data_IF_941400339677
#
_entry.id   IF_941400339677
#
_cell.length_a   1.000
_cell.length_b   1.000
_cell.length_c   1.000
_cell.angle_alpha   90.00
_cell.angle_beta   90.00
_cell.angle_gamma   90.00
#
_symmetry.space_group_name_H-M   'P 1'
#
loop_
_entity.id
_entity.type
_entity.pdbx_description
1 polymer ?
#
# COMPACT_ATOMS: atom_id res chain seq x y z
N UNK A 1 -4.39 -26.01 -56.29
CA UNK A 1 -2.74 -25.68 -55.89
C UNK A 1 -3.02 -26.92 -55.57
N UNK A 2 -2.76 -28.65 -55.35
CA UNK A 2 -2.96 -29.71 -53.97
C UNK A 2 -1.36 -29.46 -53.90
N UNK A 3 -1.16 -29.32 -52.23
CA UNK A 3 0.07 -29.30 -51.87
C UNK A 3 0.71 -30.75 -51.94
N UNK A 4 1.85 -31.30 -52.30
CA UNK A 4 2.10 -32.16 -52.58
C UNK A 4 2.36 -33.03 -51.22
N UNK A 5 2.21 -34.49 -50.97
CA UNK A 5 2.46 -34.90 -49.93
C UNK A 5 3.94 -34.64 -48.96
N UNK A 6 4.76 -34.75 -49.68
CA UNK A 6 5.74 -33.97 -48.98
C UNK A 6 6.05 -32.93 -48.45
N UNK A 7 5.67 -32.01 -49.26
CA UNK A 7 5.31 -30.45 -48.64
C UNK A 7 4.35 -30.34 -47.11
N UNK A 8 3.65 -31.40 -47.52
CA UNK A 8 2.65 -31.15 -45.96
C UNK A 8 3.41 -32.06 -44.77
N UNK A 9 4.42 -32.75 -44.93
CA UNK A 9 4.91 -33.45 -43.94
C UNK A 9 5.91 -32.17 -43.36
N UNK A 10 6.38 -31.50 -44.60
CA UNK A 10 7.61 -30.43 -44.20
C UNK A 10 6.99 -29.67 -43.24
N UNK A 11 5.85 -29.55 -43.58
CA UNK A 11 4.89 -27.57 -43.01
C UNK A 11 4.34 -28.68 -41.65
N UNK A 12 4.08 -29.99 -41.55
CA UNK A 12 3.91 -30.19 -40.32
C UNK A 12 5.18 -30.07 -39.21
N UNK A 13 6.05 -30.90 -39.68
CA UNK A 13 7.25 -30.36 -38.94
C UNK A 13 7.47 -29.09 -38.37
N UNK A 14 7.37 -27.94 -39.36
CA UNK A 14 7.66 -26.62 -39.16
C UNK A 14 6.85 -26.52 -37.72
N UNK A 15 5.46 -26.84 -38.12
CA UNK A 15 4.52 -26.50 -36.53
C UNK A 15 4.97 -27.20 -35.42
N UNK A 16 5.41 -28.19 -35.76
CA UNK A 16 5.54 -28.78 -34.32
C UNK A 16 6.85 -28.11 -33.73
N UNK A 17 7.84 -27.79 -34.52
CA UNK A 17 8.79 -26.47 -34.10
C UNK A 17 8.33 -25.71 -33.54
N UNK A 18 7.31 -25.20 -34.40
CA UNK A 18 7.11 -24.09 -33.46
C UNK A 18 6.23 -24.06 -32.34
N UNK A 19 5.85 -24.41 -32.26
CA UNK A 19 4.77 -25.33 -31.21
C UNK A 19 6.18 -25.49 -29.60
N UNK A 20 7.02 -26.25 -30.19
CA UNK A 20 7.82 -26.78 -29.56
C UNK A 20 8.41 -25.02 -28.69
N UNK A 21 8.74 -24.24 -29.81
CA UNK A 21 9.62 -22.89 -28.95
C UNK A 21 8.80 -21.94 -28.55
N UNK A 22 7.40 -22.19 -28.67
CA UNK A 22 6.15 -21.36 -28.13
C UNK A 22 6.10 -22.26 -26.66
N UNK A 23 6.02 -23.24 -26.47
CA UNK A 23 6.15 -23.97 -25.16
C UNK A 23 7.43 -23.32 -24.54
N UNK A 24 8.79 -23.61 -25.21
CA UNK A 24 9.78 -23.27 -24.14
C UNK A 24 9.99 -22.17 -23.90
N UNK A 25 9.55 -20.97 -24.64
CA UNK A 25 9.40 -19.60 -23.91
C UNK A 25 8.37 -19.48 -23.14
N UNK A 26 7.06 -19.97 -23.30
CA UNK A 26 6.17 -19.54 -22.16
C UNK A 26 6.87 -20.44 -20.92
N UNK A 27 7.50 -21.78 -20.80
CA UNK A 27 8.32 -21.81 -19.56
C UNK A 27 9.35 -20.92 -19.32
N UNK A 28 9.96 -20.62 -19.76
CA UNK A 28 11.54 -19.68 -19.60
C UNK A 28 10.34 -18.47 -19.01
N UNK A 29 9.42 -18.00 -19.40
CA UNK A 29 8.63 -16.10 -19.09
C UNK A 29 8.35 -17.00 -17.26
N UNK A 30 7.58 -18.55 -17.56
CA UNK A 30 7.24 -19.02 -16.29
C UNK A 30 8.34 -18.81 -15.09
N UNK A 31 8.92 -19.63 -15.28
CA UNK A 31 10.38 -19.92 -14.77
C UNK A 31 10.85 -18.21 -13.82
N UNK A 32 11.05 -17.80 -14.85
CA UNK A 32 11.45 -16.20 -14.68
C UNK A 32 11.05 -15.19 -13.96
N UNK A 33 9.78 -15.27 -13.85
CA UNK A 33 8.75 -14.90 -13.02
C UNK A 33 8.21 -15.28 -11.62
N UNK A 34 8.29 -16.33 -11.60
CA UNK A 34 8.26 -17.43 -10.76
C UNK A 34 9.36 -17.40 -9.20
N UNK A 35 10.52 -16.79 -9.19
CA UNK A 35 11.27 -16.11 -8.54
C UNK A 35 10.58 -15.37 -7.90
N UNK A 36 10.58 -13.95 -8.50
CA UNK A 36 9.63 -12.45 -8.01
C UNK A 36 8.18 -13.13 -7.16
N UNK A 37 7.76 -14.38 -7.66
CA UNK A 37 6.15 -14.74 -6.74
C UNK A 37 6.67 -15.07 -5.84
N UNK A 38 8.16 -15.40 -5.44
CA UNK A 38 8.49 -16.06 -4.21
C UNK A 38 8.45 -15.12 -3.19
N UNK A 39 9.22 -13.61 -3.46
CA UNK A 39 9.32 -13.03 -2.62
C UNK A 39 8.07 -12.62 -2.74
N UNK A 40 7.32 -11.73 -2.87
CA UNK A 40 5.68 -11.24 -3.09
C UNK A 40 4.60 -12.51 -2.13
N UNK A 41 5.10 -13.61 -2.65
CA UNK A 41 4.22 -14.54 -1.62
C UNK A 41 4.74 -14.62 -0.17
N UNK A 42 6.02 -14.82 0.25
CA UNK A 42 6.90 -14.81 1.49
C UNK A 42 5.97 -13.22 2.19
N UNK A 43 6.31 -12.34 1.44
CA UNK A 43 5.54 -11.40 1.79
C UNK A 43 3.86 -11.28 2.17
N UNK A 44 3.76 -11.84 1.44
CA UNK A 44 2.22 -11.96 1.68
C UNK A 44 1.81 -12.91 3.45
N UNK A 45 2.93 -13.90 3.33
CA UNK A 45 2.94 -14.81 4.41
C UNK A 45 3.45 -13.97 5.84
N UNK A 46 4.26 -13.07 5.74
CA UNK A 46 4.46 -11.98 6.65
C UNK A 46 3.96 -11.18 7.33
N UNK A 47 2.84 -11.06 6.18
CA UNK A 47 2.37 -9.48 6.51
C UNK A 47 0.76 -9.79 7.60
N UNK A 48 1.31 -8.94 8.92
CA UNK A 48 0.91 -8.88 9.75
C UNK A 48 -0.95 -8.16 9.80
N UNK A 49 -0.60 -7.17 9.09
CA UNK A 49 -2.45 -6.03 9.14
C UNK A 49 -3.04 -6.94 7.91
N UNK A 50 -4.47 -6.86 8.12
CA UNK A 50 -5.09 -7.36 7.22
C UNK A 50 -5.18 -5.93 6.10
N UNK A 51 -4.90 -5.33 5.81
CA UNK A 51 -5.13 -3.86 4.67
C UNK A 51 -3.67 -4.23 4.16
N UNK A 52 -2.55 -4.83 4.66
CA UNK A 52 -0.99 -5.67 4.23
C UNK A 52 -1.65 -6.63 3.55
N UNK A 53 -2.20 -7.67 4.26
CA UNK A 53 -2.41 -8.90 2.96
C UNK A 53 -3.39 -8.93 1.69
N UNK A 54 -4.29 -7.29 1.69
CA UNK A 54 -4.84 -7.01 0.79
C UNK A 54 -3.95 -6.60 -0.54
N UNK A 55 -3.03 -5.33 0.15
CA UNK A 55 -1.99 -5.08 -0.77
C UNK A 55 -0.99 -6.11 -1.44
N UNK A 56 -1.12 -6.88 -0.79
CA UNK A 56 0.53 -7.97 -1.48
C UNK A 56 -0.55 -9.03 -1.75
N UNK A 57 -2.15 -9.39 -2.07
CA UNK A 57 -2.51 -10.17 -2.65
C UNK A 57 -3.18 -9.17 -4.04
N UNK A 58 -3.01 -8.01 -4.02
CA UNK A 58 -3.01 -7.57 -5.17
C UNK A 58 -1.86 -7.12 -5.97
N UNK A 59 -0.95 -7.11 -5.48
CA UNK A 59 0.25 -7.13 -5.88
C UNK A 59 0.52 -8.55 -6.78
N UNK A 60 0.05 -9.48 -6.02
CA UNK A 60 0.78 -10.79 -6.56
C UNK A 60 -0.43 -10.79 -7.50
N UNK A 61 -1.85 -10.66 -7.58
CA UNK A 61 -2.70 -10.28 -8.86
C UNK A 61 -2.36 -9.73 -10.46
N UNK A 62 -1.71 -8.33 -10.09
CA UNK A 62 -1.01 -7.68 -11.01
C UNK A 62 -0.18 -8.41 -11.62
N UNK A 63 0.75 -9.29 -10.86
CA UNK A 63 2.09 -9.78 -11.02
C UNK A 63 1.61 -11.01 -12.05
N UNK A 64 0.48 -11.35 -11.43
CA UNK A 64 -0.24 -13.12 -12.14
C UNK A 64 -1.00 -12.42 -13.49
N UNK A 65 -1.52 -11.17 -13.62
CA UNK A 65 -1.85 -10.41 -14.98
C UNK A 65 -0.59 -10.70 -15.89
N UNK A 66 0.24 -10.23 -15.28
CA UNK A 66 1.24 -9.71 -16.35
C UNK A 66 2.03 -11.22 -16.77
N UNK A 67 1.57 -11.98 -16.45
CA UNK A 67 2.34 -13.65 -16.96
C UNK A 67 1.08 -13.87 -18.41
N UNK A 68 -0.27 -12.72 -18.39
CA UNK A 68 -0.86 -13.04 -19.62
C UNK A 68 0.48 -12.47 -20.91
N UNK A 69 -0.05 -12.66 -22.18
CA UNK A 69 0.71 -12.28 -22.69
C UNK A 69 0.39 -11.04 -23.62
N UNK A 70 -0.89 -10.82 -23.18
CA UNK A 70 -1.37 -9.42 -23.68
C UNK A 70 -1.69 -8.17 -22.75
N UNK A 71 -0.73 -8.29 -21.53
CA UNK A 71 -0.72 -7.82 -20.54
C UNK A 71 0.82 -7.19 -19.96
N UNK A 72 0.87 -5.85 -20.20
CA UNK A 72 2.39 -5.28 -20.21
C UNK A 72 1.94 -4.37 -18.50
N UNK A 73 2.93 -3.96 -18.43
CA UNK A 73 3.56 -2.91 -17.03
C UNK A 73 2.54 -1.81 -17.34
N UNK A 74 1.97 -1.43 -18.70
CA UNK A 74 1.15 0.41 -19.01
C UNK A 74 -0.20 -0.48 -18.86
N UNK A 75 -0.58 -1.29 -19.20
CA UNK A 75 -2.08 -2.04 -19.30
C UNK A 75 -2.55 -2.72 -18.04
N UNK A 76 -2.19 -3.12 -17.39
CA UNK A 76 -2.14 -4.63 -15.81
C UNK A 76 -3.19 -4.20 -14.86
N UNK A 77 -2.64 -2.49 -14.71
CA UNK A 77 -3.46 -1.80 -12.97
C UNK A 77 -4.98 -1.62 -13.83
N UNK A 78 -5.59 -1.27 -15.40
CA UNK A 78 -6.68 -1.06 -15.63
C UNK A 78 -7.12 -2.29 -15.79
N UNK A 79 -6.32 -3.46 -16.28
CA UNK A 79 -7.06 -4.69 -16.49
C UNK A 79 -7.70 -5.30 -15.44
N UNK A 80 -6.15 -4.98 -14.19
CA UNK A 80 -6.62 -5.46 -12.92
C UNK A 80 -8.07 -4.77 -12.32
N UNK A 81 -8.09 -3.56 -12.21
CA UNK A 81 -9.31 -2.51 -12.08
C UNK A 81 -10.65 -2.87 -12.64
N UNK A 82 -10.83 -3.71 -13.77
CA UNK A 82 -11.93 -4.12 -14.62
C UNK A 82 -11.82 -5.17 -13.85
N UNK A 83 -11.13 -6.31 -13.97
CA UNK A 83 -11.37 -7.52 -13.64
C UNK A 83 -11.75 -7.56 -12.00
N UNK A 84 -11.37 -6.84 -11.60
CA UNK A 84 -11.34 -7.34 -9.71
C UNK A 84 -12.16 -5.87 -9.31
N UNK A 85 -13.14 -4.87 -9.86
CA UNK A 85 -13.96 -3.56 -9.65
C UNK A 85 -13.24 -3.55 -7.92
N UNK A 86 -12.68 -2.00 -8.00
CA UNK A 86 -12.28 -2.04 -6.36
C UNK A 86 -10.76 -1.22 -6.38
N UNK A 87 -9.83 -2.05 -7.11
CA UNK A 87 -8.34 -1.40 -7.31
C UNK A 87 -8.02 -0.25 -7.86
N UNK A 88 -7.63 0.44 -6.77
CA UNK A 88 -7.86 2.63 -6.84
C UNK A 88 -6.53 2.45 -7.67
N UNK A 89 -7.48 2.84 -8.98
CA UNK A 89 -6.76 3.58 -10.22
C UNK A 89 -5.20 4.80 -9.36
N UNK A 90 -4.19 4.04 -10.17
CA UNK A 90 -3.19 5.20 -9.90
C UNK A 90 -2.60 6.29 -9.50
N UNK A 91 -3.64 7.10 -9.45
CA UNK A 91 -3.83 8.27 -9.14
C UNK A 91 -3.58 8.58 -7.88
N UNK A 92 -3.10 9.89 -7.22
CA UNK A 92 -2.45 9.73 -5.82
C UNK A 92 -3.78 9.67 -4.77
N UNK A 93 -4.04 9.13 -3.65
CA UNK A 93 -5.31 9.31 -2.55
C UNK A 93 -5.11 10.26 -2.17
N UNK A 94 -6.18 11.38 -2.49
CA UNK A 94 -6.46 13.10 -2.00
C UNK A 94 -7.29 12.00 -0.69
N UNK A 95 -6.90 12.51 0.49
CA UNK A 95 -7.13 12.04 1.75
C UNK A 95 -7.79 13.93 2.15
N UNK A 96 -8.80 13.52 2.73
CA UNK A 96 -9.65 14.88 3.76
C UNK A 96 -9.58 14.03 5.07
N UNK A 97 -8.77 15.22 5.92
CA UNK A 97 -8.66 14.97 7.34
C UNK A 97 -10.09 15.91 8.04
N UNK A 98 -10.34 15.63 9.16
CA UNK A 98 -11.62 16.25 9.86
C UNK A 98 -10.88 15.60 11.11
N UNK A 99 -10.52 17.09 12.46
CA UNK A 99 -10.66 16.40 13.66
C UNK A 99 -11.42 16.72 14.56
N UNK A 100 -11.64 15.83 15.45
CA UNK A 100 -12.28 16.17 16.78
C UNK A 100 -11.84 15.74 18.04
N UNK A 101 -12.20 17.12 18.79
CA UNK A 101 -11.90 17.27 19.81
C UNK A 101 -12.58 16.91 21.11
N UNK A 102 -12.81 15.76 22.23
CA UNK A 102 -14.20 15.48 22.47
C UNK A 102 -15.70 15.42 21.66
N UNK A 103 -15.18 15.29 20.55
CA UNK A 103 -16.50 15.20 19.33
C UNK A 103 -16.77 16.71 18.77
N UNK A 104 -16.12 17.61 19.62
CA UNK A 104 -16.20 19.04 18.53
C UNK A 104 -15.22 18.94 17.62
N UNK A 105 -15.69 19.63 16.78
CA UNK A 105 -14.71 19.96 15.40
C UNK A 105 -13.63 20.65 15.12
N UNK A 106 -12.49 20.43 15.16
CA UNK A 106 -11.12 21.30 15.34
C UNK A 106 -10.39 21.80 14.15
N UNK A 107 -9.56 22.61 14.02
CA UNK A 107 -8.84 23.08 12.85
C UNK A 107 -8.21 22.26 12.23
N UNK A 108 -8.01 22.11 11.29
CA UNK A 108 -6.72 20.94 11.15
C UNK A 108 -6.28 22.33 9.51
N UNK A 109 -5.19 21.97 9.31
CA UNK A 109 -4.40 22.98 8.54
C UNK A 109 -3.62 21.83 7.49
N UNK A 110 -3.81 22.79 6.49
CA UNK A 110 -3.25 21.88 4.95
C UNK A 110 -2.04 22.54 4.57
N UNK A 111 -0.56 21.40 4.58
CA UNK A 111 0.55 21.52 4.10
C UNK A 111 0.29 20.75 2.43
N UNK A 112 1.66 21.47 1.46
CA UNK A 112 2.02 20.78 0.80
C UNK A 112 1.83 19.51 0.74
N UNK A 113 0.44 18.42 0.22
CA UNK A 113 0.34 16.83 0.39
C UNK A 113 0.00 16.13 1.40
N UNK A 114 -0.83 17.27 2.81
CA UNK A 114 -0.56 16.67 3.80
C UNK A 114 -1.59 18.03 5.28
N UNK A 115 -1.94 17.38 6.21
CA UNK A 115 -2.53 17.83 6.91
C UNK A 115 -1.69 17.90 8.67
N UNK A 116 -1.69 19.03 8.96
CA UNK A 116 -1.23 19.43 10.41
C UNK A 116 -2.56 19.70 11.32
N UNK A 117 -2.28 19.44 12.73
CA UNK A 117 -3.00 19.87 13.99
C UNK A 117 -2.39 19.55 15.28
N UNK A 118 -2.58 20.75 15.85
CA UNK A 118 -2.26 20.67 17.41
C UNK A 118 -3.24 19.95 17.96
N UNK A 119 -2.24 18.83 18.70
CA UNK A 119 -3.11 17.94 20.03
C UNK A 119 -2.74 18.54 20.98
N UNK A 120 -3.93 18.50 22.02
CA UNK A 120 -3.69 18.85 23.40
C UNK A 120 -3.35 17.86 24.17
N UNK A 121 -2.57 17.98 25.50
CA UNK A 121 -2.44 16.47 26.72
C UNK A 121 -3.75 16.23 27.01
N UNK A 122 -4.09 15.27 27.57
CA UNK A 122 -5.16 14.74 28.23
C UNK A 122 -6.68 14.99 27.48
N UNK A 123 -6.33 15.15 25.61
CA UNK A 123 -7.73 15.36 25.25
C UNK A 123 -7.66 13.32 24.52
N UNK A 124 -9.26 13.76 23.93
CA UNK A 124 -9.70 12.51 23.26
C UNK A 124 -9.68 12.85 22.11
N UNK A 125 -8.69 12.68 21.03
CA UNK A 125 -8.78 12.96 19.32
C UNK A 125 -9.76 12.24 18.64
N UNK A 126 -10.73 12.16 18.06
CA UNK A 126 -10.91 11.35 17.03
C UNK A 126 -10.75 12.11 15.55
N UNK A 127 -9.19 11.05 14.59
CA UNK A 127 -8.99 11.65 13.63
C UNK A 127 -9.81 10.86 12.61
N UNK A 128 -10.52 11.70 11.73
CA UNK A 128 -11.66 10.84 10.75
C UNK A 128 -10.54 11.36 9.64
N UNK A 129 -10.63 10.34 8.48
CA UNK A 129 -9.92 10.65 7.30
C UNK A 129 -10.99 9.88 6.54
N UNK A 130 -11.20 10.75 5.55
CA UNK A 130 -11.87 10.91 4.10
C UNK A 130 -11.30 10.62 3.07
N UNK A 131 -12.00 10.01 2.05
CA UNK A 131 -11.24 10.00 0.95
C UNK A 131 -12.00 10.95 0.16
N UNK A 132 -11.11 12.25 -0.79
CA UNK A 132 -11.80 13.45 -1.59
C UNK A 132 -12.87 12.59 -2.52
N UNK A 133 -13.69 13.16 -2.68
CA UNK A 133 -14.57 12.83 -3.46
C UNK A 133 -14.15 12.59 -5.04
N UNK A 134 -14.85 11.39 -5.22
CA UNK A 134 -14.83 10.98 -6.55
C UNK A 134 -13.71 10.23 -6.93
N UNK A 135 -12.80 10.09 -6.33
CA UNK A 135 -11.76 9.18 -6.53
C UNK A 135 -11.78 7.44 -5.89
N UNK A 136 -11.37 6.77 -6.77
CA UNK A 136 -11.35 5.51 -6.22
C UNK A 136 -10.59 4.56 -5.90
N UNK A 137 -9.43 5.53 -5.39
CA UNK A 137 -8.00 5.37 -4.99
C UNK A 137 -7.94 4.90 -3.79
N UNK A 138 -7.32 4.35 -3.17
CA UNK A 138 -6.92 3.54 -2.46
C UNK A 138 -5.43 3.77 -1.96
N UNK A 139 -5.14 3.72 -0.77
CA UNK A 139 -3.90 4.07 -0.40
C UNK A 139 -3.59 4.00 1.40
N UNK A 140 -2.71 4.27 1.64
CA UNK A 140 -2.18 4.18 3.38
C UNK A 140 -2.11 5.71 3.70
N UNK A 141 -2.31 5.92 4.39
CA UNK A 141 -1.52 7.37 5.28
C UNK A 141 -1.00 7.05 6.43
N UNK A 142 0.40 7.86 6.16
CA UNK A 142 1.36 7.60 7.68
C UNK A 142 0.94 9.19 8.33
N UNK A 143 0.44 8.51 9.59
CA UNK A 143 0.76 9.72 10.86
C UNK A 143 1.64 9.70 11.45
N UNK A 144 2.26 10.79 11.78
CA UNK A 144 4.35 11.17 12.24
C UNK A 144 3.15 12.21 13.69
N UNK A 145 3.52 11.91 14.93
CA UNK A 145 3.13 12.39 16.24
C UNK A 145 4.47 12.67 16.90
N UNK A 146 4.42 14.29 16.57
CA UNK A 146 5.64 15.32 17.32
C UNK A 146 5.98 15.65 18.42
N UNK A 147 6.56 15.17 19.48
CA UNK A 147 6.28 16.17 21.04
C UNK A 147 6.82 17.27 20.57
N UNK A 148 6.73 18.19 21.82
CA UNK A 148 7.47 19.55 22.05
C UNK A 148 8.73 19.26 22.25
N UNK A 149 9.81 17.83 22.62
CA UNK A 149 10.42 18.14 23.11
C UNK A 149 11.39 17.25 21.93
N UNK A 150 10.98 16.90 20.71
CA UNK A 150 11.94 16.52 19.46
C UNK A 150 11.29 15.06 19.35
N UNK A 151 10.55 14.14 20.44
CA UNK A 151 10.41 12.43 19.76
C UNK A 151 9.23 12.77 18.84
N UNK A 152 9.20 11.55 17.94
CA UNK A 152 8.40 11.15 16.74
C UNK A 152 8.09 9.82 16.74
N UNK A 153 6.92 9.49 17.10
CA UNK A 153 6.56 8.61 17.09
C UNK A 153 5.39 8.58 15.91
N UNK A 154 5.41 7.63 14.47
CA UNK A 154 4.62 7.61 13.62
C UNK A 154 4.19 6.14 13.91
N UNK A 155 2.96 6.19 12.84
CA UNK A 155 2.17 5.39 12.82
C UNK A 155 1.49 5.32 11.20
N UNK A 156 1.26 3.91 10.73
CA UNK A 156 0.37 3.75 9.28
C UNK A 156 -0.67 3.30 9.57
N UNK A 157 -1.89 3.94 8.69
CA UNK A 157 -2.87 3.26 8.50
C UNK A 157 -3.06 2.14 7.94
N UNK A 158 -3.96 1.08 7.79
CA UNK A 158 -4.29 0.23 6.79
C UNK A 158 -4.96 0.75 5.57
N UNK A 159 -5.42 0.00 4.23
CA UNK A 159 -5.64 0.36 3.48
C UNK A 159 -7.13 0.97 3.50
N UNK A 160 -7.02 2.66 3.09
CA UNK A 160 -8.01 3.66 2.76
C UNK A 160 -8.85 3.43 1.94
N UNK A 161 -9.83 2.51 1.96
CA UNK A 161 -10.90 2.26 0.63
C UNK A 161 -11.68 3.32 1.05
N UNK A 162 -12.90 3.94 2.64
CA UNK A 162 -13.73 4.74 2.78
C UNK A 162 -13.74 5.70 3.87
N UNK A 163 -14.31 5.81 5.12
CA UNK A 163 -13.93 6.67 6.11
C UNK A 163 -13.12 5.49 7.09
N UNK A 164 -12.14 6.22 7.64
CA UNK A 164 -11.49 5.84 8.45
C UNK A 164 -11.36 6.73 9.71
N UNK A 165 -11.43 6.19 11.17
CA UNK A 165 -11.41 6.60 12.04
C UNK A 165 -10.48 6.34 12.93
N UNK A 166 -9.64 6.44 13.69
CA UNK A 166 -8.31 6.83 14.85
C UNK A 166 -8.68 7.84 16.05
N UNK A 167 -8.71 6.97 17.13
CA UNK A 167 -8.62 7.56 18.50
C UNK A 167 -7.42 7.92 19.20
N UNK A 168 -6.67 9.29 19.37
CA UNK A 168 -5.65 9.56 19.86
C UNK A 168 -5.74 10.05 21.48
N UNK A 169 -5.13 8.93 21.94
CA UNK A 169 -5.32 9.41 23.44
C UNK A 169 -3.52 9.61 23.92
N UNK A 170 -3.29 11.08 24.14
CA UNK A 170 -2.06 11.46 24.39
C UNK A 170 -1.57 12.02 26.51
N UNK A 171 -0.98 11.88 27.21
CA UNK A 171 -0.67 12.59 28.12
C UNK A 171 -0.09 14.00 27.66
N UNK A 172 0.30 14.23 26.83
CA UNK A 172 1.10 15.49 25.90
C UNK A 172 0.69 16.10 25.36
N UNK A 173 1.07 17.64 24.89
CA UNK A 173 0.85 17.99 23.82
C UNK A 173 1.75 17.37 22.19
N UNK A 174 0.86 17.75 21.03
CA UNK A 174 1.57 16.66 20.16
C UNK A 174 1.13 17.37 18.67
N UNK A 175 2.43 17.97 17.76
CA UNK A 175 1.70 17.96 16.57
C UNK A 175 1.73 16.69 15.49
N UNK A 176 0.35 16.57 14.71
CA UNK A 176 0.18 15.31 14.44
C UNK A 176 -0.09 16.19 12.52
N UNK A 177 0.75 14.95 12.23
CA UNK A 177 1.50 15.40 11.04
C UNK A 177 0.55 14.35 10.29
N UNK A 178 0.02 14.15 9.13
CA UNK A 178 -0.90 12.92 8.31
C UNK A 178 -0.67 13.70 6.53
N UNK A 179 -0.05 12.57 6.15
CA UNK A 179 0.55 12.55 4.87
C UNK A 179 -0.02 11.34 4.20
N UNK A 180 -0.49 11.29 2.76
CA UNK A 180 -1.15 10.81 1.91
C UNK A 180 -0.13 10.01 1.27
N UNK A 181 0.03 8.20 1.46
CA UNK A 181 1.08 7.87 0.54
C UNK A 181 0.40 6.68 -0.18
N UNK A 182 -0.05 6.98 -1.67
CA UNK A 182 -0.36 6.50 -2.62
C UNK A 182 -0.16 5.17 -2.97
N UNK A 183 -1.14 3.59 -3.55
CA UNK A 183 -0.22 2.53 -3.73
C UNK A 183 1.22 2.20 -4.19
N UNK A 184 1.97 3.24 -4.24
CA UNK A 184 3.77 3.11 -4.05
C UNK A 184 4.14 2.54 -2.61
N UNK A 185 4.47 1.77 -2.48
CA UNK A 185 5.01 1.48 -1.44
C UNK A 185 6.46 1.80 -1.73
N UNK A 186 6.89 2.27 -0.51
CA UNK A 186 7.92 3.09 -0.86
C UNK A 186 9.39 1.91 -0.87
N UNK A 187 10.54 1.95 -1.13
CA UNK A 187 11.43 0.92 -1.45
C UNK A 187 12.17 0.38 -0.45
N UNK A 188 12.40 1.25 0.75
CA UNK A 188 12.11 0.83 2.11
C UNK A 188 11.18 0.98 2.91
N UNK A 189 11.00 -0.26 3.76
CA UNK A 189 9.71 0.09 4.43
C UNK A 189 10.44 -0.12 6.00
N UNK A 190 10.48 1.53 6.39
CA UNK A 190 10.42 1.42 7.82
C UNK A 190 9.67 0.29 9.20
N UNK A 191 9.67 -0.11 9.85
CA UNK A 191 8.80 -0.81 10.92
C UNK A 191 8.34 -0.20 11.58
N UNK A 192 7.05 0.51 11.50
CA UNK A 192 6.02 1.52 11.81
C UNK A 192 5.22 0.58 12.17
N UNK A 193 4.63 0.61 13.34
CA UNK A 193 2.90 0.49 13.89
C UNK A 193 1.90 0.62 12.99
N UNK A 194 1.33 -0.49 12.87
CA UNK A 194 0.12 -0.11 12.01
C UNK A 194 -1.29 -0.04 13.16
N UNK A 195 -2.05 1.44 12.86
CA UNK A 195 -3.02 1.95 13.67
C UNK A 195 -4.01 1.40 12.97
N UNK A 196 -4.90 0.56 13.06
CA UNK A 196 -6.20 0.01 12.59
C UNK A 196 -7.08 0.70 12.28
N UNK A 197 -8.42 0.53 11.42
CA UNK A 197 -9.59 1.52 11.68
C UNK A 197 -10.51 1.18 12.98
N UNK A 198 -10.84 2.11 13.21
CA UNK A 198 -11.03 2.14 14.78
C UNK A 198 -10.72 2.22 16.14
N UNK A 199 -9.11 1.72 16.13
CA UNK A 199 -8.34 1.68 16.84
C UNK A 199 -7.63 2.89 18.09
N UNK A 200 -7.68 2.72 18.35
CA UNK A 200 -6.87 3.63 20.09
C UNK A 200 -5.62 3.65 19.87
N UNK A 201 -4.85 4.62 19.53
CA UNK A 201 -3.13 4.65 19.54
C UNK A 201 -3.26 5.84 20.87
N UNK A 202 -2.64 4.47 21.78
CA UNK A 202 -2.17 5.73 23.34
C UNK A 202 -0.54 5.83 23.06
N UNK A 203 -0.21 6.78 23.00
CA UNK A 203 1.23 6.67 22.84
C UNK A 203 1.95 6.55 24.03
N UNK A 204 2.87 6.16 24.00
CA UNK A 204 3.67 5.39 25.41
C UNK A 204 4.44 6.49 26.23
N UNK A 205 4.50 6.87 26.95
CA UNK A 205 5.30 8.36 27.36
C UNK A 205 6.86 8.11 27.13
N UNK A 206 7.18 9.19 26.52
CA UNK A 206 8.23 9.34 25.93
C UNK A 206 9.23 8.66 26.10
N UNK A 207 10.07 7.88 25.82
CA UNK A 207 11.46 7.08 26.88
C UNK A 207 12.00 8.57 26.52
N UNK A 208 12.64 8.96 27.84
CA UNK A 208 14.04 9.78 27.78
C UNK A 208 15.26 8.82 27.25
N UNK A 209 15.27 9.71 25.76
CA UNK A 209 16.58 9.25 25.34
C UNK A 209 18.01 8.71 26.67
N UNK A 210 18.10 7.54 26.27
CA UNK A 210 18.93 6.87 27.28
C UNK A 210 20.43 7.08 26.67
N UNK A 211 20.95 8.47 26.32
CA UNK A 211 22.28 8.82 26.74
C UNK A 211 22.64 9.91 27.14
N UNK A 212 22.78 9.58 28.42
CA UNK A 212 23.25 9.94 29.99
C UNK A 212 23.37 9.24 31.17
N UNK A 213 24.55 7.72 30.66
CA UNK A 213 24.77 7.43 31.29
C UNK A 213 25.77 7.46 31.20
N UNK A 214 26.35 8.56 32.13
CA UNK A 214 27.96 8.93 32.49
C UNK A 214 28.28 7.76 33.37
N UNK A 215 29.25 6.93 32.83
CA UNK A 215 30.09 6.14 33.75
C UNK A 215 31.07 6.99 34.91
N UNK A 216 30.38 7.30 36.20
CA UNK A 216 31.48 7.63 36.90
C UNK A 216 31.88 6.28 37.59
#
# INVERSE_FOLDING_TARGET
>A
MSMGSGTKILLAELIMILVVLIVFWIVIVFIRSNAELRYLRDALRDADSAGERRYWRRQLRCRYLRLLPFVGPRNVERIYGFLFHGAGDGRALHIHMRLYANGEEQRVYTLEGGYTAHLAADTDYTVLLRRSGGTTASGFCTLTLTDGAGGVVSYRTDMIEGDYTLRIMSDRSLLLTAEAVGCKKPEHMPDIPVAANGTVVVIPPAERSSADVSYF
#
